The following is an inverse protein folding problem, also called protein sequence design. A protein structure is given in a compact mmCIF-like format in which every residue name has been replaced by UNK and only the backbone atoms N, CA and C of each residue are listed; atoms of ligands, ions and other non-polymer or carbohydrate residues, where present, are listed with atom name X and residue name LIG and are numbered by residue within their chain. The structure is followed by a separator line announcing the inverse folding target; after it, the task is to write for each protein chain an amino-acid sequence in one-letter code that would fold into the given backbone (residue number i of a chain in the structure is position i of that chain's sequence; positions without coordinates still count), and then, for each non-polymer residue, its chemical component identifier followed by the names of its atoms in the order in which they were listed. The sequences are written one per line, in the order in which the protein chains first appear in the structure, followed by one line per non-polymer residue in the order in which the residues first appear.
data_IF_983518266942
#
_entry.id   IF_983518266942
#
_cell.length_a   1.000
_cell.length_b   1.000
_cell.length_c   1.000
_cell.angle_alpha   90.00
_cell.angle_beta   90.00
_cell.angle_gamma   90.00
#
_symmetry.space_group_name_H-M   'P 1'
#
loop_
_entity.id
_entity.type
_entity.pdbx_description
1 polymer ?
#
# COMPACT_ATOMS: atom_id res chain seq x y z
N UNK A 1 14.25 10.21 17.57
CA UNK A 1 14.54 8.67 16.97
C UNK A 1 15.18 8.37 15.17
N UNK A 2 15.88 7.95 14.82
CA UNK A 2 17.16 7.67 13.98
C UNK A 2 15.45 6.83 12.62
N UNK A 3 15.64 7.96 11.47
CA UNK A 3 14.41 6.90 10.42
C UNK A 3 15.80 6.08 9.75
N UNK A 4 14.86 4.67 9.74
CA UNK A 4 15.61 4.13 8.69
C UNK A 4 15.69 4.08 7.52
N UNK A 5 16.12 4.31 6.28
CA UNK A 5 15.43 3.82 4.96
C UNK A 5 14.79 2.46 4.98
N UNK A 6 13.77 2.54 4.05
CA UNK A 6 13.07 1.57 3.90
C UNK A 6 13.19 0.17 3.16
N UNK A 7 13.15 -1.43 3.49
CA UNK A 7 13.82 -2.40 2.91
C UNK A 7 13.33 -2.28 1.25
N UNK A 8 12.54 -1.62 1.00
CA UNK A 8 11.45 -2.09 -0.80
C UNK A 8 11.95 -0.60 -1.82
N UNK A 9 12.72 0.30 -1.37
CA UNK A 9 13.66 1.09 -1.56
C UNK A 9 14.50 2.43 -0.74
N UNK A 10 15.99 1.70 -0.86
CA UNK A 10 16.15 2.84 0.07
C UNK A 10 17.18 4.18 -0.14
N UNK A 11 16.21 4.65 -1.16
CA UNK A 11 16.28 6.01 -1.65
C UNK A 11 15.88 6.93 -0.72
N UNK A 12 14.38 6.21 -0.04
CA UNK A 12 13.56 7.00 0.49
C UNK A 12 14.12 6.88 2.17
N UNK A 13 13.59 8.71 3.49
CA UNK A 13 14.45 8.09 4.35
C UNK A 13 13.58 6.87 5.20
N UNK A 14 12.50 6.91 5.03
CA UNK A 14 11.75 5.96 5.86
C UNK A 14 10.35 5.47 5.46
N UNK A 15 9.71 4.10 5.68
CA UNK A 15 8.66 3.66 5.07
C UNK A 15 7.42 4.46 5.11
N UNK A 16 7.39 5.25 6.41
CA UNK A 16 6.77 6.67 6.25
C UNK A 16 6.35 7.34 5.29
N UNK A 17 7.43 7.87 4.78
CA UNK A 17 7.94 8.87 3.94
C UNK A 17 7.27 8.47 2.38
N UNK A 18 7.37 7.07 2.24
CA UNK A 18 6.85 6.35 0.95
C UNK A 18 5.24 5.90 1.37
N UNK A 19 4.87 5.84 2.33
CA UNK A 19 3.69 5.73 2.72
C UNK A 19 2.81 7.05 2.26
N UNK A 20 2.90 8.21 2.68
CA UNK A 20 2.56 9.31 2.46
C UNK A 20 2.66 9.77 0.96
N UNK A 21 3.77 9.43 0.61
CA UNK A 21 3.89 10.20 -1.19
C UNK A 21 2.67 8.73 -2.27
N UNK A 22 2.95 7.74 -1.21
CA UNK A 22 2.24 6.82 -1.93
C UNK A 22 0.27 7.52 -2.17
N UNK A 23 0.04 7.87 -0.86
CA UNK A 23 -1.10 7.86 -0.34
C UNK A 23 -1.30 9.62 -1.35
N UNK A 24 -0.60 10.45 -1.25
CA UNK A 24 -0.63 11.74 -2.17
C UNK A 24 -0.38 11.48 -3.57
N UNK A 25 0.60 11.02 -3.81
CA UNK A 25 0.87 11.03 -4.91
C UNK A 25 0.33 9.43 -6.40
N UNK A 26 -0.30 8.78 -6.03
CA UNK A 26 -1.37 7.73 -6.45
C UNK A 26 -2.93 8.13 -6.13
N UNK A 27 -2.99 8.98 -5.83
CA UNK A 27 -4.51 9.97 -5.64
C UNK A 27 -4.29 11.04 -6.41
N UNK A 28 -5.55 11.53 -7.33
CA UNK A 28 -5.59 12.94 -7.92
C UNK A 28 -6.17 14.12 -6.89
N UNK A 29 -6.48 13.25 -5.78
CA UNK A 29 -7.53 14.88 -4.57
C UNK A 29 -6.05 15.18 -3.67
N UNK A 30 -6.77 15.63 -3.45
CA UNK A 30 -5.96 16.82 -2.45
C UNK A 30 -6.36 16.23 -0.56
N UNK A 31 -5.65 15.58 -0.08
CA UNK A 31 -5.54 15.13 1.33
C UNK A 31 -5.52 15.47 2.32
N UNK A 32 -6.20 15.76 3.48
CA UNK A 32 -5.99 16.47 4.40
C UNK A 32 -4.69 15.64 5.59
N UNK A 33 -3.95 16.94 6.08
CA UNK A 33 -2.62 15.82 7.01
C UNK A 33 -3.72 14.82 7.96
N UNK A 34 -4.45 15.28 8.53
CA UNK A 34 -5.47 14.05 9.44
C UNK A 34 -6.07 13.55 9.26
N UNK A 35 -6.56 12.90 7.82
CA UNK A 35 -6.77 11.98 7.10
C UNK A 35 -5.32 11.22 6.50
N UNK A 36 -4.06 11.85 6.30
CA UNK A 36 -2.82 11.01 5.76
C UNK A 36 -2.52 10.67 7.24
N UNK A 37 -2.31 10.69 8.48
CA UNK A 37 -2.16 10.26 9.57
C UNK A 37 -2.67 9.20 9.81
N UNK A 38 -4.06 9.70 9.57
CA UNK A 38 -4.99 8.16 10.00
C UNK A 38 -4.66 6.99 9.12
N UNK A 39 -4.84 7.47 7.80
CA UNK A 39 -4.42 6.12 6.69
C UNK A 39 -2.74 5.68 7.06
N UNK A 40 -1.70 6.36 7.10
CA UNK A 40 -0.72 5.76 7.68
C UNK A 40 -0.64 4.95 8.75
N UNK A 41 -1.26 5.46 10.16
CA UNK A 41 -1.32 5.04 11.37
C UNK A 41 -0.39 5.97 12.12
N UNK A 42 0.25 6.93 12.00
CA UNK A 42 1.13 7.77 12.59
C UNK A 42 0.91 9.11 13.24
N UNK A 43 1.51 9.26 14.26
CA UNK A 43 0.77 10.30 14.75
C UNK A 43 0.88 11.90 13.97
N UNK A 44 -0.33 12.51 14.27
CA UNK A 44 -0.28 13.76 13.69
C UNK A 44 0.95 14.73 13.37
N UNK A 45 1.41 15.23 14.40
CA UNK A 45 2.64 15.78 14.83
C UNK A 45 3.58 14.97 13.76
N UNK A 46 4.24 13.79 13.53
CA UNK A 46 5.11 12.99 12.47
C UNK A 46 4.89 13.54 11.14
N UNK A 47 3.33 13.23 10.84
CA UNK A 47 3.31 13.25 9.81
C UNK A 47 3.29 15.13 9.43
N UNK A 48 2.93 15.88 10.02
CA UNK A 48 3.03 17.42 9.89
C UNK A 48 4.42 18.29 9.33
N UNK A 49 5.52 16.92 10.21
CA UNK A 49 6.62 17.23 9.97
C UNK A 49 7.35 16.66 9.06
N UNK A 50 6.78 15.78 8.26
CA UNK A 50 7.43 15.21 7.09
C UNK A 50 6.72 16.03 6.25
N UNK A 51 5.52 16.09 5.91
CA UNK A 51 5.01 17.14 4.81
C UNK A 51 5.67 18.43 4.65
N UNK A 52 5.71 19.17 6.10
CA UNK A 52 6.63 20.36 5.79
C UNK A 52 7.68 20.08 5.21
N UNK A 53 8.13 18.95 5.29
CA UNK A 53 9.99 18.69 4.74
C UNK A 53 9.49 18.29 2.89
N UNK A 54 8.61 17.51 2.36
CA UNK A 54 8.63 17.25 1.61
C UNK A 54 8.17 18.70 0.99
N UNK A 55 7.00 19.46 1.53
CA UNK A 55 6.93 21.34 0.66
C UNK A 55 8.14 21.98 0.40
N UNK A 56 8.77 22.21 1.31
CA UNK A 56 10.29 22.76 1.84
C UNK A 56 11.17 22.27 0.30
N UNK A 57 11.04 20.80 0.23
CA UNK A 57 12.01 20.54 -1.22
C UNK A 57 10.76 20.76 -2.43
N UNK A 58 10.14 21.12 -2.29
CA UNK A 58 9.43 21.45 -3.19
C UNK A 58 8.36 20.44 -3.77
N UNK A 59 8.25 18.92 -3.32
CA UNK A 59 8.11 17.53 -4.38
C UNK A 59 5.98 17.84 -3.68
N UNK A 60 5.93 19.09 -2.53
CA UNK A 60 4.40 18.84 -2.36
C UNK A 60 4.02 20.07 -2.16
N UNK A 61 2.44 20.22 -2.02
CA UNK A 61 2.05 21.47 -1.75
C UNK A 61 0.78 21.52 -0.94
N UNK A 62 0.45 22.75 -0.01
CA UNK A 62 -0.12 23.02 0.79
C UNK A 62 -1.20 24.19 0.63
N UNK A 63 -2.60 23.86 0.93
CA UNK A 63 -3.25 24.81 1.03
C UNK A 63 -4.41 24.76 2.41
N UNK A 64 -4.58 26.10 2.44
CA UNK A 64 -5.60 25.75 3.84
C UNK A 64 -7.38 25.59 3.46
N UNK A 65 -8.28 25.36 4.17
CA UNK A 65 -9.68 25.38 3.96
C UNK A 65 -10.15 24.96 5.17
N UNK A 66 -10.36 26.52 6.02
CA UNK A 66 -10.97 26.63 6.93
C UNK A 66 -9.94 26.32 8.07
N UNK A 67 -10.37 25.65 8.95
CA UNK A 67 -9.13 24.82 9.75
C UNK A 67 -7.87 23.51 9.02
N UNK A 68 -8.65 23.36 8.29
CA UNK A 68 -8.27 21.88 7.09
C UNK A 68 -6.90 22.39 6.80
N UNK A 69 -5.81 21.58 6.95
CA UNK A 69 -4.47 22.06 5.61
C UNK A 69 -4.42 20.45 4.72
N UNK A 70 -4.87 20.95 3.50
CA UNK A 70 -4.60 19.84 2.16
C UNK A 70 -3.33 20.36 1.87
N UNK A 71 -2.95 18.74 1.20
CA UNK A 71 -1.72 18.94 1.06
C UNK A 71 -1.92 17.37 -0.44
N UNK A 72 -1.42 18.39 -1.57
CA UNK A 72 -1.36 17.56 -3.09
C UNK A 72 -0.19 17.27 -3.50
N UNK A 73 0.52 16.67 -4.45
CA UNK A 73 1.41 16.76 -5.19
C UNK A 73 2.02 18.21 -5.73
N UNK A 74 3.34 18.24 -6.06
CA UNK A 74 3.68 19.47 -6.84
C UNK A 74 3.46 19.12 -8.06
N UNK A 75 2.45 19.09 -9.29
CA UNK A 75 2.16 19.25 -10.17
C UNK A 75 3.42 19.56 -11.40
N UNK A 76 3.55 20.95 -10.70
CA UNK A 76 4.85 21.96 -11.68
C UNK A 76 6.21 21.68 -11.46
N UNK A 77 6.02 20.70 -10.67
CA UNK A 77 7.61 20.15 -10.15
C UNK A 77 8.06 18.64 -11.40
N UNK A 78 9.30 19.62 -12.23
CA UNK A 78 9.65 18.15 -13.05
C UNK A 78 9.98 16.64 -12.67
N UNK A 79 10.20 16.62 -11.41
CA UNK A 79 10.21 15.20 -10.45
C UNK A 79 9.58 14.48 -10.22
N UNK A 80 8.25 15.24 -10.33
CA UNK A 80 7.08 14.29 -9.80
C UNK A 80 6.54 13.38 -10.54
N UNK A 81 6.86 13.18 -12.13
CA UNK A 81 6.68 12.12 -12.46
C UNK A 81 7.47 11.11 -12.29
N UNK A 82 8.36 11.33 -12.11
CA UNK A 82 9.93 10.39 -11.96
C UNK A 82 9.78 9.66 -10.66
N UNK A 83 9.30 10.42 -9.47
CA UNK A 83 9.11 10.16 -7.94
C UNK A 83 7.47 9.04 -8.10
N UNK A 84 6.70 9.20 -8.65
CA UNK A 84 5.11 8.93 -8.43
C UNK A 84 5.79 7.41 -9.09
N UNK A 85 6.44 7.45 -10.41
CA UNK A 85 6.89 6.04 -10.83
C UNK A 85 7.32 5.20 -9.68
N UNK A 86 8.22 5.78 -9.16
CA UNK A 86 9.49 4.86 -8.06
C UNK A 86 8.48 4.58 -7.00
N UNK A 87 7.37 5.64 -6.38
CA UNK A 87 6.07 5.35 -5.24
C UNK A 87 5.43 4.39 -5.79
N UNK A 88 4.88 4.07 -6.71
CA UNK A 88 3.92 3.15 -7.31
C UNK A 88 4.63 1.93 -7.42
N UNK A 89 6.36 1.88 -8.09
CA UNK A 89 6.82 0.45 -7.90
C UNK A 89 6.97 -0.25 -6.85
N UNK A 90 7.65 0.85 -5.80
CA UNK A 90 7.70 0.65 -4.25
C UNK A 90 6.53 0.09 -3.32
N UNK A 91 5.53 1.17 -3.11
CA UNK A 91 4.51 1.40 -2.38
C UNK A 91 3.48 1.42 -2.56
N UNK A 92 3.23 1.47 -4.13
CA UNK A 92 1.92 1.51 -4.68
C UNK A 92 1.15 0.22 -4.35
N UNK A 93 1.88 -1.34 -4.41
CA UNK A 93 1.01 -2.47 -4.36
C UNK A 93 0.17 -2.53 -2.99
N UNK A 94 -0.10 -1.97 -1.89
CA UNK A 94 -1.27 -2.04 -1.44
C UNK A 94 -2.14 -1.75 -1.89
N UNK A 95 -2.15 0.09 -2.13
CA UNK A 95 -3.37 0.71 -3.21
C UNK A 95 -4.05 0.37 -3.81
N UNK A 96 -2.67 -0.56 -4.99
CA UNK A 96 -3.34 -1.07 -6.45
C UNK A 96 -4.13 -2.66 -6.11
N UNK A 97 -3.32 -2.90 -5.33
CA UNK A 97 -4.34 -4.59 -5.15
C UNK A 97 -5.68 -4.14 -4.62
N UNK A 98 -5.78 -3.08 -3.39
CA UNK A 98 -7.00 -2.12 -3.21
C UNK A 98 -8.20 -2.12 -3.78
N UNK A 99 -7.71 -0.90 -4.84
CA UNK A 99 -8.50 -0.80 -6.12
C UNK A 99 -8.98 -1.53 -6.81
N UNK A 100 -7.92 -2.33 -7.85
CA UNK A 100 -8.34 -3.66 -8.60
C UNK A 100 -9.62 -4.90 -7.95
N UNK A 101 -8.93 -5.57 -6.96
CA UNK A 101 -9.45 -5.98 -6.16
C UNK A 101 -10.77 -6.17 -4.87
N UNK A 102 -10.79 -5.02 -4.64
CA UNK A 102 -12.02 -4.81 -3.53
C UNK A 102 -13.43 -4.81 -4.29
N UNK A 103 -13.52 -4.56 -5.79
CA UNK A 103 -14.52 -3.95 -6.20
C UNK A 103 -15.22 -5.61 -6.43
N UNK A 104 -14.40 -6.93 -6.69
CA UNK A 104 -14.67 -8.19 -6.96
C UNK A 104 -15.92 -8.48 -5.55
N UNK A 105 -17.67 -8.85 -6.32
CA UNK A 105 -17.99 -10.01 -5.55
C UNK A 105 -17.55 -10.71 -4.55
N UNK A 106 -17.88 -11.16 -3.28
CA UNK A 106 -17.56 -11.84 -2.47
C UNK A 106 -16.36 -12.22 -1.63
N UNK A 107 -15.02 -11.08 -1.87
CA UNK A 107 -14.17 -10.53 -1.31
C UNK A 107 -14.52 -10.59 0.20
N UNK A 108 -14.18 -11.08 1.40
CA UNK A 108 -14.08 -10.96 2.50
C UNK A 108 -12.91 -10.38 3.14
N UNK A 109 -11.59 -11.16 2.86
CA UNK A 109 -10.24 -10.59 3.24
C UNK A 109 -9.46 -10.71 2.33
N UNK A 110 -8.42 -9.60 1.81
CA UNK A 110 -7.54 -9.15 0.71
C UNK A 110 -6.12 -8.47 1.31
N UNK A 111 -5.05 -9.46 1.19
CA UNK A 111 -3.77 -9.32 1.89
C UNK A 111 -2.73 -9.52 0.94
N UNK A 112 -1.72 -9.03 1.58
CA UNK A 112 -0.23 -9.39 0.33
C UNK A 112 0.60 -9.63 1.14
N UNK A 113 1.13 -10.81 0.57
CA UNK A 113 2.36 -12.07 1.75
C UNK A 113 3.25 -12.12 0.87
N UNK A 114 4.26 -12.52 1.22
CA UNK A 114 5.54 -12.95 -0.13
C UNK A 114 6.32 -12.05 0.48
N UNK A 115 7.44 -11.95 -0.60
CA UNK A 115 8.02 -10.99 -0.27
C UNK A 115 8.48 -9.47 -0.70
N UNK A 116 7.23 -9.14 -1.20
CA UNK A 116 6.84 -8.03 -1.04
C UNK A 116 6.50 -7.45 0.45
N UNK A 117 5.71 -8.42 1.08
CA UNK A 117 5.23 -7.82 2.78
C UNK A 117 6.52 -8.31 3.70
N UNK A 118 7.34 -9.19 3.06
CA UNK A 118 8.77 -8.85 3.95
C UNK A 118 9.02 -7.72 4.08
N UNK A 119 9.51 -6.88 2.68
CA UNK A 119 10.45 -5.92 2.48
C UNK A 119 9.39 -4.79 2.95
N UNK A 120 7.69 -4.68 3.24
CA UNK A 120 7.53 -3.51 3.74
C UNK A 120 7.47 -3.59 5.56
N UNK A 121 7.35 -5.07 5.77
CA UNK A 121 7.54 -5.16 7.19
C UNK A 121 8.90 -5.08 7.73
N UNK A 122 9.89 -4.64 6.94
CA UNK A 122 11.39 -4.22 7.26
C UNK A 122 12.17 -5.44 7.14
N UNK A 123 12.31 -6.61 6.83
CA UNK A 123 13.04 -7.58 6.55
C UNK A 123 14.20 -6.68 5.16
N UNK A 124 15.12 -6.98 5.30
CA UNK A 124 15.90 -7.25 4.29
C UNK A 124 16.35 -7.70 3.54
N UNK A 125 16.28 -7.37 2.10
CA UNK A 125 16.77 -7.91 0.67
C UNK A 125 16.66 -7.37 -0.33
N UNK A 126 16.39 -8.08 -1.75
CA UNK A 126 16.05 -7.25 -2.76
C UNK A 126 15.03 -7.33 -3.31
N UNK A 127 14.47 -5.77 -3.84
CA UNK A 127 13.40 -5.99 -4.77
C UNK A 127 12.48 -7.22 -4.96
N UNK A 128 11.64 -6.89 -4.39
CA UNK A 128 10.42 -7.94 -5.10
C UNK A 128 10.25 -8.18 -6.49
N UNK A 129 9.94 -9.13 -6.81
CA UNK A 129 10.06 -9.49 -8.24
C UNK A 129 8.43 -9.79 -8.64
N UNK A 130 7.98 -9.80 -7.63
CA UNK A 130 6.26 -9.97 -7.94
C UNK A 130 5.30 -9.50 -6.70
N UNK A 131 4.02 -9.69 -6.44
CA UNK A 131 3.35 -9.37 -5.98
C UNK A 131 2.08 -10.45 -5.47
N UNK A 132 2.41 -11.30 -4.19
CA UNK A 132 1.62 -12.10 -3.83
C UNK A 132 0.39 -11.97 -3.05
N UNK A 133 -0.89 -12.55 -3.82
CA UNK A 133 -2.49 -11.34 -3.39
C UNK A 133 -2.83 -12.39 -2.73
N UNK A 134 -3.55 -13.21 -1.29
CA UNK A 134 -4.41 -13.81 -1.00
C UNK A 134 -5.96 -13.06 -0.69
N UNK A 135 -6.89 -13.74 -1.37
CA UNK A 135 -8.12 -13.16 -1.39
C UNK A 135 -8.81 -14.51 -0.56
N UNK A 136 -9.41 -14.47 0.52
CA UNK A 136 -10.24 -15.27 1.25
C UNK A 136 -11.58 -14.29 0.91
N UNK A 137 -12.18 -15.67 0.57
CA UNK A 137 -13.99 -15.23 0.04
C UNK A 137 -14.26 -16.45 -1.34
N UNK A 138 -15.24 -16.30 -1.10
CA UNK A 138 -15.89 -17.38 -2.34
C UNK A 138 -16.05 -15.63 -3.78
N UNK A 139 -14.77 -15.59 -4.01
CA UNK A 139 -15.06 -15.13 -5.06
C UNK A 139 -15.09 -15.49 -6.59
N UNK A 140 -15.46 -14.81 -7.94
CA UNK A 140 -15.32 -15.71 -9.45
C UNK A 140 -13.84 -15.93 -9.05
N UNK A 141 -13.38 -17.15 -10.42
CA UNK A 141 -11.76 -16.98 -10.71
C UNK A 141 -11.58 -16.00 -12.06
N UNK A 142 -12.41 -15.84 -12.55
CA UNK A 142 -12.32 -15.02 -13.82
C UNK A 142 -11.93 -13.37 -13.36
N UNK A 143 -13.10 -12.73 -12.76
CA UNK A 143 -12.80 -11.75 -12.19
C UNK A 143 -11.76 -11.38 -11.27
N UNK A 144 -11.01 -12.41 -10.44
CA UNK A 144 -9.81 -12.68 -10.09
C UNK A 144 -8.49 -12.72 -10.68
N UNK A 145 -8.58 -12.97 -12.19
CA UNK A 145 -7.51 -13.16 -12.70
C UNK A 145 -7.71 -11.94 -13.78
N UNK A 146 -8.88 -11.33 -13.69
CA UNK A 146 -8.89 -9.90 -14.51
C UNK A 146 -8.23 -8.94 -13.58
N UNK A 147 -8.74 -8.71 -12.63
CA UNK A 147 -7.98 -7.81 -11.15
C UNK A 147 -6.23 -7.89 -11.60
N UNK A 148 -6.03 -9.08 -11.35
CA UNK A 148 -4.62 -9.11 -10.98
C UNK A 148 -3.82 -9.05 -12.57
N UNK A 149 -4.42 -9.05 -13.75
CA UNK A 149 -3.86 -8.25 -14.93
C UNK A 149 -3.98 -6.85 -14.88
N UNK A 150 -4.98 -6.33 -14.32
CA UNK A 150 -5.26 -4.85 -14.28
C UNK A 150 -3.93 -4.44 -13.26
N UNK A 151 -4.10 -4.79 -12.26
CA UNK A 151 -2.92 -4.97 -11.20
C UNK A 151 -1.53 -4.76 -11.49
N UNK A 152 -1.06 -6.11 -12.12
CA UNK A 152 0.12 -6.15 -13.26
C UNK A 152 0.08 -4.79 -14.21
N UNK A 153 -0.30 -4.66 -14.85
CA UNK A 153 -0.60 -3.94 -16.07
C UNK A 153 -0.11 -2.30 -15.23
N UNK A 154 -0.53 -1.85 -14.09
CA UNK A 154 -0.04 -0.90 -12.85
C UNK A 154 1.25 -0.77 -12.39
N UNK A 155 1.50 -2.20 -11.92
CA UNK A 155 2.59 -2.15 -11.14
C UNK A 155 4.00 -2.26 -11.73
N UNK A 156 3.83 -2.68 -13.30
CA UNK A 156 4.93 -3.27 -13.75
C UNK A 156 5.53 -4.24 -13.56
N UNK A 157 5.00 -5.45 -12.97
CA UNK A 157 5.47 -6.57 -12.22
C UNK A 157 4.30 -7.33 -12.31
N UNK A 158 4.59 -8.95 -11.86
CA UNK A 158 3.72 -10.19 -11.67
C UNK A 158 2.43 -9.81 -10.47
N UNK A 159 1.21 -10.12 -10.61
CA UNK A 159 0.49 -10.48 -9.66
C UNK A 159 -0.10 -11.72 -9.67
N UNK A 160 0.25 -12.47 -8.36
CA UNK A 160 0.13 -14.11 -8.48
C UNK A 160 -0.93 -14.13 -7.47
N UNK A 161 -2.80 -13.92 -7.78
CA UNK A 161 -3.69 -13.97 -6.75
C UNK A 161 -3.52 -15.42 -6.09
N UNK A 162 -4.16 -15.62 -4.81
CA UNK A 162 -4.42 -17.33 -4.44
C UNK A 162 -5.64 -16.83 -4.14
N UNK A 163 -6.87 -17.80 -4.20
CA UNK A 163 -8.14 -17.78 -3.67
C UNK A 163 -8.17 -18.61 -2.34
N UNK A 164 -8.57 -18.36 -1.41
CA UNK A 164 -8.72 -19.25 -0.24
C UNK A 164 -10.53 -18.91 0.36
N UNK A 165 -10.88 -20.22 0.18
CA UNK A 165 -12.42 -19.89 0.89
C UNK A 165 -12.22 -19.92 2.88
N UNK A 166 -13.31 -18.60 3.10
CA UNK A 166 -13.83 -18.51 4.42
C UNK A 166 -13.66 -19.45 5.29
N UNK A 167 -14.41 -20.39 5.03
CA UNK A 167 -13.75 -21.88 5.74
C UNK A 167 -12.38 -22.72 5.87
N UNK A 168 -11.91 -22.66 4.50
CA UNK A 168 -10.33 -23.51 4.85
C UNK A 168 -10.04 -21.81 5.78
N UNK A 169 -9.99 -20.63 5.45
CA UNK A 169 -9.29 -19.50 6.35
C UNK A 169 -9.23 -19.61 7.78
N UNK A 170 -10.79 -20.24 8.45
CA UNK A 170 -11.10 -19.97 9.77
C UNK A 170 -10.37 -21.16 10.10
N UNK A 171 -10.56 -22.28 9.27
CA UNK A 171 -10.14 -23.68 10.05
C UNK A 171 -8.87 -23.98 10.37
N UNK A 172 -7.63 -22.94 9.82
CA UNK A 172 -6.07 -22.93 9.48
C UNK A 172 -5.50 -24.21 9.38
N UNK A 173 -6.26 -24.97 8.77
CA UNK A 173 -5.87 -26.37 8.38
C UNK A 173 -5.24 -26.62 7.32
N UNK A 174 -4.77 -25.30 6.33
CA UNK A 174 -4.15 -26.19 5.35
C UNK A 174 -3.02 -25.57 5.12
N UNK A 175 -1.93 -26.42 5.57
CA UNK A 175 -0.18 -26.63 5.29
C UNK A 175 0.21 -24.72 4.81
N UNK A 176 -0.53 -24.66 3.40
CA UNK A 176 -0.55 -23.30 2.65
C UNK A 176 -0.79 -22.22 3.49
N UNK A 177 -1.86 -22.10 4.30
CA UNK A 177 -2.66 -20.92 5.25
C UNK A 177 -1.13 -20.52 6.18
N UNK A 178 -0.88 -22.01 6.71
CA UNK A 178 0.14 -22.40 8.18
C UNK A 178 1.55 -21.44 7.91
N UNK A 179 1.67 -21.62 6.56
CA UNK A 179 3.14 -21.15 5.78
C UNK A 179 2.92 -19.76 5.38
N UNK A 180 1.66 -18.92 5.05
CA UNK A 180 1.54 -17.79 4.92
C UNK A 180 1.03 -16.81 6.08
N UNK A 181 0.47 -17.95 7.38
CA UNK A 181 -0.05 -17.54 8.44
C UNK A 181 1.86 -16.95 8.50
N UNK A 182 2.56 -17.62 8.85
CA UNK A 182 3.99 -17.23 9.88
C UNK A 182 4.90 -16.44 9.02
N UNK A 183 4.67 -15.61 7.70
CA UNK A 183 5.82 -15.02 7.73
C UNK A 183 4.82 -13.26 7.37
N UNK A 184 5.03 -12.68 7.48
CA UNK A 184 4.60 -11.13 7.30
C UNK A 184 3.93 -10.92 6.15
N UNK A 185 2.44 -10.67 6.17
CA UNK A 185 1.06 -10.01 5.94
C UNK A 185 0.59 -9.03 5.92
N UNK A 186 0.67 -8.16 5.12
CA UNK A 186 0.03 -6.73 4.78
C UNK A 186 -1.32 -6.81 4.74
N UNK A 187 -2.31 -6.77 5.36
CA UNK A 187 -3.50 -6.44 5.27
C UNK A 187 -3.70 -5.09 4.13
N UNK A 188 -4.11 -5.97 3.33
CA UNK A 188 -5.21 -3.90 2.15
C UNK A 188 -6.69 -4.02 2.56
N UNK A 189 -7.27 -4.81 2.96
CA UNK A 189 -8.44 -4.79 3.49
C UNK A 189 -8.58 -5.78 4.20
N UNK A 190 -9.35 -5.62 5.60
CA UNK A 190 -10.01 -6.92 6.71
C UNK A 190 -11.52 -6.33 6.96
N UNK A 191 -12.40 -6.49 7.42
CA UNK A 191 -13.70 -6.18 7.88
C UNK A 191 -13.34 -6.16 9.08
N UNK A 192 -13.03 -4.83 9.90
CA UNK A 192 -13.38 -4.94 11.70
C UNK A 192 -13.70 -6.35 12.07
N UNK A 193 -12.94 -6.65 12.79
CA UNK A 193 -12.68 -7.83 13.59
C UNK A 193 -14.14 -7.48 14.57
N UNK A 194 -15.00 -8.14 14.98
CA UNK A 194 -16.44 -7.60 15.85
C UNK A 194 -15.40 -7.95 17.07
N UNK A 195 -14.89 -7.20 18.21
CA UNK A 195 -14.59 -7.76 19.45
C UNK A 195 -15.73 -8.56 20.17
#
# INVERSE_FOLDING_TARGET
MRTSAPPLLAIFRSRLQGDLLARIMLQPDSVTVTALAQAVSAPVSTVHREVARLEDAGLLVTRRVGRARLVSANEANPATPALRELVLVAFGPRQVIAEEFMEIPGVRKLSIFGSWASRYAGEPGLMPGDVDVLVVGDVNRQALYDAADRAQARLARPVNPTRVSETAWLAGTDPFLATVASRPMIDVFAPERAA
#
